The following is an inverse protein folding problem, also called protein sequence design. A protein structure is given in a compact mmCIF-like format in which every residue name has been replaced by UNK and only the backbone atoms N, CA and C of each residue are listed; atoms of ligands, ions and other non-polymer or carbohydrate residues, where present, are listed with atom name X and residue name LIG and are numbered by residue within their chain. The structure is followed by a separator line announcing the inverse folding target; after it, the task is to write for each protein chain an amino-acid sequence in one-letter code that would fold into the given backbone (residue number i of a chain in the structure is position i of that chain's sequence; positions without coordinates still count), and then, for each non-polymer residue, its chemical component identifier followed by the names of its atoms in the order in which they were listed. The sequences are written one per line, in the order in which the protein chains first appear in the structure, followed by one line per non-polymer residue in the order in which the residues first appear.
data_IF_508834787757
#
_entry.id   IF_508834787757
#
_cell.length_a   1.000
_cell.length_b   1.000
_cell.length_c   1.000
_cell.angle_alpha   90.00
_cell.angle_beta   90.00
_cell.angle_gamma   90.00
#
_symmetry.space_group_name_H-M   'P 1'
#
loop_
_entity.id
_entity.type
_entity.pdbx_description
1 polymer ?
#
# COMPACT_ATOMS: atom_id res chain seq x y z
N UNK A 1 17.83 -14.22 1.76
CA UNK A 1 16.89 -13.24 1.17
C UNK A 1 16.56 -11.89 2.05
N UNK A 2 17.27 -10.54 1.60
CA UNK A 2 17.21 -9.32 2.25
C UNK A 2 15.59 -9.06 2.99
N UNK A 3 15.45 -9.24 3.71
CA UNK A 3 13.92 -8.43 4.77
C UNK A 3 13.68 -7.09 4.54
N UNK A 4 13.22 -6.87 3.62
CA UNK A 4 13.36 -5.12 4.00
C UNK A 4 12.20 -4.58 4.74
N UNK A 5 12.75 -3.73 5.80
CA UNK A 5 11.73 -3.00 6.90
C UNK A 5 11.15 -1.56 6.64
N UNK A 6 10.22 -1.37 7.02
CA UNK A 6 9.48 0.05 6.71
C UNK A 6 9.68 0.78 7.99
N UNK A 7 10.51 2.21 8.13
CA UNK A 7 10.56 2.97 9.42
C UNK A 7 8.86 3.42 9.61
N UNK A 8 8.47 3.51 10.50
CA UNK A 8 6.98 4.02 10.88
C UNK A 8 7.34 5.03 12.05
N UNK A 9 6.69 6.42 11.64
CA UNK A 9 6.61 7.40 12.84
C UNK A 9 5.18 7.53 13.90
N UNK A 10 5.15 6.70 14.90
CA UNK A 10 3.56 6.85 15.39
C UNK A 10 3.17 8.49 15.88
N UNK A 11 2.43 8.88 16.15
CA UNK A 11 1.88 10.08 16.42
C UNK A 11 2.96 10.47 17.68
N UNK A 12 2.79 9.92 18.73
CA UNK A 12 3.74 9.88 19.92
C UNK A 12 5.64 10.21 20.00
N UNK A 13 5.62 9.67 18.71
CA UNK A 13 7.17 10.04 18.29
C UNK A 13 7.85 9.35 18.19
N UNK A 14 7.64 7.82 18.53
CA UNK A 14 7.88 6.31 18.98
C UNK A 14 8.67 5.90 17.24
N UNK A 15 8.93 5.05 17.22
CA UNK A 15 9.60 4.54 16.39
C UNK A 15 9.03 2.82 15.95
N UNK A 16 8.62 2.23 15.39
CA UNK A 16 8.32 1.10 14.69
C UNK A 16 8.95 0.77 13.33
N UNK A 17 9.11 -0.68 13.17
CA UNK A 17 9.50 -1.15 12.16
C UNK A 17 8.77 -2.49 11.97
N UNK A 18 8.41 -1.96 10.25
CA UNK A 18 7.53 -3.78 10.31
C UNK A 18 8.04 -4.22 9.22
N UNK A 19 8.03 -5.50 8.90
CA UNK A 19 8.75 -5.98 7.17
C UNK A 19 7.75 -4.94 6.31
N UNK A 20 8.02 -4.66 5.13
CA UNK A 20 7.80 -3.95 4.16
C UNK A 20 6.25 -5.11 3.44
N UNK A 21 6.22 -6.63 3.43
CA UNK A 21 4.97 -7.31 3.11
C UNK A 21 3.90 -7.16 4.00
N UNK A 22 3.97 -7.32 5.45
CA UNK A 22 3.41 -6.48 6.48
C UNK A 22 2.54 -4.95 5.97
N UNK A 23 3.45 -3.90 5.95
CA UNK A 23 3.29 -3.08 5.45
C UNK A 23 2.25 -2.62 4.59
N UNK A 24 2.70 -2.92 3.20
CA UNK A 24 2.09 -3.36 1.84
C UNK A 24 0.71 -4.22 2.23
N UNK A 25 0.30 -5.57 2.84
CA UNK A 25 -0.57 -5.80 3.29
C UNK A 25 -1.46 -5.37 4.01
N UNK A 26 -1.10 -4.22 5.15
CA UNK A 26 -2.29 -3.09 5.85
C UNK A 26 -2.44 -2.08 5.00
N UNK A 27 -1.57 -1.60 4.19
CA UNK A 27 -2.13 -0.23 3.27
C UNK A 27 -3.11 -1.00 2.33
N UNK A 28 -2.76 -1.61 1.67
CA UNK A 28 -4.36 -2.87 0.44
C UNK A 28 -4.95 -3.11 1.49
N UNK A 29 -5.19 -3.51 2.35
CA UNK A 29 -6.80 -3.47 3.54
C UNK A 29 -7.24 -2.27 3.82
N UNK A 30 -6.22 -0.86 4.08
CA UNK A 30 -6.99 0.19 3.98
C UNK A 30 -7.41 0.18 3.08
N UNK A 31 -7.08 0.66 1.92
CA UNK A 31 -7.59 1.10 0.39
C UNK A 31 -9.37 -0.13 0.75
N UNK A 32 -8.61 -1.06 0.35
CA UNK A 32 -10.27 -1.96 0.47
C UNK A 32 -11.25 -1.36 1.51
N UNK A 33 -10.91 -0.94 2.53
CA UNK A 33 -12.05 -0.50 3.24
C UNK A 33 -12.80 0.81 2.69
N UNK A 34 -11.92 1.50 1.74
CA UNK A 34 -12.56 2.72 1.19
C UNK A 34 -13.88 2.16 0.32
N UNK A 35 -13.99 1.13 -0.18
CA UNK A 35 -15.24 0.35 -0.80
C UNK A 35 -16.66 0.40 -0.21
N UNK A 36 -16.24 -0.35 1.22
CA UNK A 36 -16.90 -0.40 2.14
C UNK A 36 -17.93 1.15 3.04
N UNK A 37 -17.04 2.19 2.91
CA UNK A 37 -17.70 3.43 3.25
C UNK A 37 -18.12 3.88 2.03
N UNK A 38 -17.43 3.61 0.98
CA UNK A 38 -18.04 4.45 0.11
C UNK A 38 -19.60 3.88 -0.19
N UNK A 39 -20.04 2.81 -0.26
CA UNK A 39 -21.11 2.16 -0.03
C UNK A 39 -22.14 2.53 0.72
N UNK A 40 -21.87 2.74 1.89
CA UNK A 40 -22.19 3.55 3.07
C UNK A 40 -22.50 4.64 3.65
N UNK A 41 -21.71 5.47 2.68
CA UNK A 41 -22.01 7.19 2.29
C UNK A 41 -23.12 7.39 1.27
N UNK A 42 -23.09 6.61 0.09
CA UNK A 42 -23.76 6.91 -1.18
C UNK A 42 -25.15 5.78 -0.86
N UNK A 43 -25.11 5.05 0.27
CA UNK A 43 -26.44 4.40 0.62
C UNK A 43 -26.59 3.37 -1.25
N UNK A 44 -25.80 3.08 -1.39
CA UNK A 44 -25.92 2.73 -3.01
C UNK A 44 -24.42 1.57 -3.17
N UNK A 45 -24.89 0.06 -4.16
CA UNK A 45 -23.97 -1.03 -4.36
C UNK A 45 -22.64 -0.11 -5.24
N UNK A 46 -21.51 -0.41 -5.37
CA UNK A 46 -20.86 0.02 -6.40
C UNK A 46 -20.81 -0.44 -7.72
N UNK A 47 -21.80 -1.44 -7.73
CA UNK A 47 -21.76 -2.35 -9.27
C UNK A 47 -23.34 -1.87 -9.54
N UNK A 48 -23.84 -0.60 -8.91
CA UNK A 48 -25.22 -0.51 -9.33
C UNK A 48 -24.84 0.57 -10.62
N UNK A 49 -23.72 1.11 -10.70
CA UNK A 49 -24.02 2.47 -11.61
C UNK A 49 -22.32 2.48 -12.55
N UNK A 50 -22.40 2.33 -13.27
CA UNK A 50 -20.92 2.16 -14.29
C UNK A 50 -19.63 2.99 -13.65
N UNK A 51 -20.06 3.85 -13.82
CA UNK A 51 -19.07 5.05 -13.00
C UNK A 51 -18.41 4.39 -11.93
N UNK A 52 -19.42 3.99 -10.55
CA UNK A 52 -19.29 3.67 -9.64
C UNK A 52 -18.36 2.17 -9.70
N UNK A 53 -19.05 1.21 -10.69
CA UNK A 53 -18.10 -0.20 -10.89
C UNK A 53 -16.72 0.55 -11.24
N UNK A 54 -16.25 1.09 -11.95
CA UNK A 54 -15.06 1.95 -12.61
C UNK A 54 -14.49 2.11 -11.48
N UNK A 55 -15.05 3.27 -10.37
CA UNK A 55 -13.65 3.63 -9.52
C UNK A 55 -13.89 2.33 -8.70
N UNK A 56 -14.52 1.66 -8.36
CA UNK A 56 -14.14 -0.14 -7.62
C UNK A 56 -12.99 -0.70 -8.08
N UNK A 57 -13.57 -0.75 -9.16
CA UNK A 57 -12.12 -1.95 -10.43
C UNK A 57 -10.62 -0.85 -9.81
N UNK A 58 -10.78 0.48 -10.32
CA UNK A 58 -9.39 1.36 -9.82
C UNK A 58 -9.49 1.10 -8.17
N UNK A 59 -10.01 1.41 -7.28
CA UNK A 59 -9.38 0.81 -5.81
C UNK A 59 -8.44 -0.82 -6.09
N UNK A 60 -9.85 -1.56 -6.22
CA UNK A 60 -8.87 -3.02 -6.44
C UNK A 60 -8.06 -3.30 -6.88
N UNK A 61 -7.95 -3.03 -8.05
CA UNK A 61 -6.71 -3.02 -8.52
C UNK A 61 -5.57 -2.07 -8.07
N UNK A 62 -5.34 -1.08 -7.48
CA UNK A 62 -4.38 -0.30 -6.47
C UNK A 62 -4.36 -1.18 -5.30
N UNK A 63 -4.74 -1.69 -4.73
CA UNK A 63 -4.65 -2.46 -3.57
C UNK A 63 -4.00 -3.89 -3.89
N UNK A 64 -4.73 -4.35 -4.78
CA UNK A 64 -3.97 -5.47 -5.69
C UNK A 64 -1.87 -5.09 -5.90
N UNK A 65 -1.53 -4.05 -6.36
CA UNK A 65 -0.22 -3.18 -6.90
C UNK A 65 0.59 -3.29 -5.54
N UNK A 66 -0.67 -2.55 -4.68
CA UNK A 66 0.36 -2.32 -3.22
C UNK A 66 0.58 -3.49 -2.93
N UNK A 67 0.03 -4.78 -2.97
CA UNK A 67 0.62 -5.81 -2.08
C UNK A 67 1.49 -6.85 -2.94
N UNK A 68 2.19 -6.49 -4.67
CA UNK A 68 2.69 -6.82 -5.22
C UNK A 68 4.00 -6.03 -4.86
N UNK A 69 3.85 -4.71 -4.91
CA UNK A 69 5.29 -3.85 -4.36
C UNK A 69 6.81 -4.63 -3.75
N UNK A 70 6.00 -5.59 -3.06
CA UNK A 70 7.47 -5.66 -2.51
C UNK A 70 7.97 -6.79 -3.02
N UNK A 71 7.25 -7.46 -4.27
CA UNK A 71 7.78 -8.29 -4.66
C UNK A 71 8.52 -7.82 -6.21
N UNK A 72 8.09 -6.47 -6.44
CA UNK A 72 8.87 -5.74 -7.44
C UNK A 72 10.40 -4.89 -7.45
N UNK A 73 10.47 -4.80 -6.02
CA UNK A 73 11.71 -3.83 -5.48
C UNK A 73 12.60 -4.88 -5.52
N UNK A 74 13.68 -4.68 -6.07
CA UNK A 74 15.41 -4.76 -7.08
C UNK A 74 16.07 -3.98 -6.36
N UNK A 75 17.21 -4.27 -4.98
CA UNK A 75 17.84 -3.14 -4.61
C UNK A 75 19.30 -3.38 -5.86
N UNK A 76 19.43 -2.54 -6.81
CA UNK A 76 20.68 -2.23 -6.95
C UNK A 76 21.64 -1.59 -5.47
N UNK A 77 22.51 -2.26 -5.22
CA UNK A 77 23.46 -2.13 -4.44
C UNK A 77 24.10 -1.85 -4.98
N UNK A 78 24.56 0.00 -5.52
CA UNK A 78 25.27 0.76 -5.76
C UNK A 78 26.44 0.64 -4.80
N UNK A 79 27.79 0.92 -5.40
CA UNK A 79 29.26 0.58 -4.71
C UNK A 79 29.31 1.87 -4.53
N UNK A 80 28.96 2.47 -3.95
CA UNK A 80 28.92 3.92 -3.25
C UNK A 80 29.64 3.94 -2.51
N UNK A 81 30.95 3.35 -2.18
CA UNK A 81 32.18 2.88 -2.13
C UNK A 81 32.96 3.87 -2.15
N UNK A 82 32.91 4.65 -2.80
CA UNK A 82 33.63 5.89 -3.56
C UNK A 82 32.97 7.46 -3.39
N UNK A 83 33.89 7.53 -2.42
CA UNK A 83 34.23 8.96 -1.86
C UNK A 83 32.88 10.10 -1.75
N UNK A 84 32.84 10.15 -0.28
CA UNK A 84 33.18 11.16 0.53
C UNK A 84 34.75 11.20 0.40
N UNK A 85 35.42 12.13 0.05
CA UNK A 85 36.64 12.76 -0.07
C UNK A 85 36.12 14.31 0.22
#
# INVERSE_FOLDING_TARGET
MTEYKVRIVKQDGSLEFESLYSYCSRLSKKNNSVLYRLESYLHKKLLDEPELAEIRDILLTVSADITKLHSYLHVEVGDDSEKLQ
#
